data_IF_861239638087
#
_entry.id   IF_861239638087
#
_cell.length_a   1.000
_cell.length_b   1.000
_cell.length_c   1.000
_cell.angle_alpha   90.00
_cell.angle_beta   90.00
_cell.angle_gamma   90.00
#
_symmetry.space_group_name_H-M   'P 1'
#
loop_
_entity.id
_entity.type
_entity.pdbx_description
1 polymer ?
#
# COMPACT_ATOMS: atom_id res chain seq x y z
N UNK A 1 20.83 -11.00 -12.66
CA UNK A 1 20.62 -9.70 -11.40
C UNK A 1 19.98 -10.86 -10.46
N UNK A 2 19.72 -11.61 -9.58
CA UNK A 2 18.99 -12.04 -8.94
C UNK A 2 18.11 -11.40 -8.07
N UNK A 3 16.72 -11.21 -7.99
CA UNK A 3 16.11 -10.68 -6.91
C UNK A 3 16.35 -11.51 -5.82
N UNK A 4 17.18 -10.96 -4.85
CA UNK A 4 16.72 -11.40 -3.27
C UNK A 4 15.76 -10.88 -2.87
N UNK A 5 14.82 -12.58 -2.71
CA UNK A 5 13.59 -12.17 -1.97
C UNK A 5 13.85 -11.90 -0.27
N UNK A 6 13.39 -11.21 -0.04
CA UNK A 6 13.07 -10.45 1.39
C UNK A 6 13.38 -12.13 1.99
N UNK A 7 14.25 -12.81 2.76
CA UNK A 7 13.73 -13.85 3.64
C UNK A 7 13.10 -13.48 4.78
N UNK A 8 11.73 -14.58 4.76
CA UNK A 8 10.70 -14.67 5.71
C UNK A 8 11.34 -14.53 6.81
N UNK A 9 10.81 -13.26 7.67
CA UNK A 9 11.42 -13.78 9.39
C UNK A 9 11.68 -14.94 10.38
N UNK A 10 12.18 -15.37 10.78
CA UNK A 10 12.37 -16.64 11.56
C UNK A 10 11.44 -16.22 12.24
N UNK A 11 10.36 -17.40 13.20
CA UNK A 11 9.68 -17.36 13.98
C UNK A 11 10.21 -16.76 15.47
N UNK A 12 11.84 -17.36 15.40
CA UNK A 12 12.44 -16.65 17.07
C UNK A 12 12.64 -14.95 16.55
N UNK A 13 12.79 -14.51 15.28
CA UNK A 13 13.06 -13.28 15.16
C UNK A 13 11.39 -12.17 15.30
N UNK A 14 10.69 -13.08 14.96
CA UNK A 14 9.33 -12.49 15.38
C UNK A 14 9.22 -11.79 16.85
N UNK A 15 9.09 -13.07 17.83
CA UNK A 15 9.39 -13.10 19.25
C UNK A 15 10.05 -11.73 19.68
N UNK A 16 11.39 -12.01 19.42
CA UNK A 16 12.45 -10.59 19.34
C UNK A 16 11.69 -9.21 19.16
N UNK A 17 10.99 -9.43 18.53
CA UNK A 17 10.41 -7.66 17.90
C UNK A 17 9.18 -6.93 18.88
N UNK A 18 8.47 -8.41 19.46
CA UNK A 18 7.49 -7.99 20.03
C UNK A 18 7.38 -7.53 21.01
N UNK A 19 8.75 -6.98 22.44
CA UNK A 19 8.74 -6.05 23.15
C UNK A 19 8.82 -4.49 22.48
N UNK A 20 9.47 -4.39 21.19
CA UNK A 20 9.62 -3.39 20.52
C UNK A 20 8.08 -2.90 19.83
N UNK A 21 7.45 -3.80 18.99
CA UNK A 21 6.16 -3.67 18.95
C UNK A 21 5.18 -3.30 20.39
N UNK A 22 4.99 -3.71 21.31
CA UNK A 22 4.16 -3.58 21.98
C UNK A 22 4.74 -1.66 22.55
N UNK A 23 6.07 -1.48 23.07
CA UNK A 23 6.32 -0.30 23.25
C UNK A 23 6.33 0.76 22.38
N UNK A 24 6.48 0.72 20.98
CA UNK A 24 6.07 1.44 19.72
C UNK A 24 4.45 1.62 20.13
N UNK A 25 3.61 0.87 20.33
CA UNK A 25 2.37 0.98 20.09
C UNK A 25 1.88 1.45 21.43
N UNK A 26 2.31 1.07 22.62
CA UNK A 26 1.95 1.35 23.81
C UNK A 26 1.82 3.25 24.07
N UNK A 27 3.22 3.51 23.44
CA UNK A 27 3.42 5.14 23.34
C UNK A 27 2.79 5.81 22.59
N UNK A 28 2.03 5.37 20.89
CA UNK A 28 1.49 5.89 20.20
C UNK A 28 -0.13 6.12 20.35
N UNK A 29 -0.73 4.78 20.89
CA UNK A 29 -2.21 4.48 21.65
C UNK A 29 -2.03 4.10 23.03
N UNK A 30 -2.77 5.41 23.45
CA UNK A 30 -3.36 5.08 24.75
C UNK A 30 -4.01 4.36 25.06
N UNK A 31 -5.12 3.61 24.44
CA UNK A 31 -5.99 2.84 24.24
C UNK A 31 -5.36 1.24 24.23
N UNK A 32 -4.48 1.07 23.82
CA UNK A 32 -4.17 -0.16 23.87
C UNK A 32 -3.63 -1.34 25.15
N UNK A 33 -2.83 -0.38 26.26
CA UNK A 33 -2.88 -1.03 27.49
C UNK A 33 -3.83 -1.33 27.86
N UNK A 34 -5.06 -0.47 27.95
CA UNK A 34 -6.21 -0.95 29.04
C UNK A 34 -7.41 -1.99 27.81
N UNK A 35 -6.78 -2.22 26.90
CA UNK A 35 -7.46 -3.52 25.49
C UNK A 35 -6.90 -4.53 26.29
N UNK A 36 -5.78 -4.31 26.14
CA UNK A 36 -4.96 -5.97 26.53
C UNK A 36 -4.92 -6.46 27.96
N UNK A 37 -5.05 -5.38 29.03
CA UNK A 37 -5.74 -5.92 30.31
C UNK A 37 -6.49 -6.84 29.89
N UNK A 38 -8.02 -5.98 29.56
CA UNK A 38 -9.02 -6.93 29.35
C UNK A 38 -8.74 -7.72 28.39
N UNK A 39 -8.09 -7.41 27.45
CA UNK A 39 -7.82 -9.27 26.74
C UNK A 39 -7.02 -10.48 27.61
N UNK A 40 -6.57 -9.90 28.28
CA UNK A 40 -5.91 -10.49 29.46
C UNK A 40 -6.48 -11.15 30.59
N UNK A 41 -7.00 -9.50 31.58
CA UNK A 41 -7.87 -10.39 32.49
C UNK A 41 -9.12 -11.55 32.76
N UNK A 42 -10.27 -11.09 31.45
CA UNK A 42 -11.10 -11.49 31.47
C UNK A 42 -10.94 -13.10 30.99
N UNK A 43 -10.33 -13.89 30.15
CA UNK A 43 -10.12 -15.29 30.16
C UNK A 43 -8.99 -15.76 31.49
N UNK A 44 -8.42 -14.88 31.91
CA UNK A 44 -7.22 -15.35 33.21
C UNK A 44 -8.58 -15.63 34.19
N UNK A 45 -9.45 -14.36 34.64
CA UNK A 45 -10.82 -14.50 35.68
C UNK A 45 -11.52 -15.51 35.05
N UNK A 46 -12.17 -15.69 34.03
CA UNK A 46 -13.09 -17.27 33.70
C UNK A 46 -12.38 -18.63 34.26
N UNK A 47 -10.51 -18.58 34.20
CA UNK A 47 -10.29 -20.02 33.95
C UNK A 47 -10.34 -20.33 35.65
N UNK A 48 -9.88 -19.07 36.65
CA UNK A 48 -9.79 -19.04 38.42
C UNK A 48 -11.14 -19.67 38.50
N UNK A 49 -12.13 -18.75 38.10
CA UNK A 49 -13.45 -19.32 38.74
C UNK A 49 -13.98 -20.53 38.12
N UNK A 50 -13.87 -21.14 36.90
CA UNK A 50 -13.95 -22.78 36.68
C UNK A 50 -13.13 -23.73 37.29
N UNK A 51 -11.97 -23.52 37.24
CA UNK A 51 -10.97 -24.36 38.48
C UNK A 51 -11.39 -24.33 40.56
N UNK A 52 -11.69 -22.91 40.39
CA UNK A 52 -12.89 -22.96 41.88
C UNK A 52 -13.44 -23.67 42.01
N UNK A 53 -14.54 -23.75 41.02
CA UNK A 53 -15.72 -24.38 40.58
C UNK A 53 -15.38 -25.98 40.77
N UNK A 54 -13.94 -26.37 40.71
CA UNK A 54 -14.00 -27.84 40.61
C UNK A 54 -14.04 -28.48 39.05
N UNK A 55 -14.51 -27.87 37.91
CA UNK A 55 -14.68 -27.80 36.94
C UNK A 55 -13.42 -28.77 36.20
N UNK A 56 -12.28 -28.20 36.65
CA UNK A 56 -10.80 -28.53 36.16
C UNK A 56 -10.11 -27.82 35.83
N UNK A 57 -8.13 -28.70 35.84
CA UNK A 57 -7.34 -27.49 36.02
C UNK A 57 -7.06 -27.22 34.84
N UNK A 58 -7.53 -28.18 33.49
CA UNK A 58 -7.29 -27.70 32.04
C UNK A 58 -7.67 -26.53 31.21
N UNK A 59 -8.81 -26.15 32.15
CA UNK A 59 -9.45 -24.36 31.78
C UNK A 59 -8.24 -23.63 32.28
N UNK A 60 -7.45 -23.62 33.06
CA UNK A 60 -6.53 -22.46 33.36
C UNK A 60 -5.39 -22.97 32.09
N UNK A 61 -5.32 -23.58 31.35
CA UNK A 61 -4.25 -23.96 30.41
C UNK A 61 -4.89 -23.11 29.40
N UNK A 62 -6.41 -23.23 29.24
CA UNK A 62 -7.32 -22.88 28.09
C UNK A 62 -7.22 -21.29 28.44
N UNK A 63 -7.79 -20.50 29.51
CA UNK A 63 -7.30 -19.44 29.67
C UNK A 63 -5.85 -18.35 29.49
N UNK A 64 -5.20 -19.20 29.75
CA UNK A 64 -3.55 -18.66 29.47
C UNK A 64 -3.32 -18.71 28.05
N UNK A 65 -4.31 -19.66 27.11
CA UNK A 65 -4.06 -19.40 26.12
C UNK A 65 -4.72 -18.45 25.15
N UNK A 66 -6.15 -18.16 25.74
CA UNK A 66 -7.07 -17.25 25.41
C UNK A 66 -6.49 -16.42 25.76
N UNK A 67 -5.71 -15.62 27.11
CA UNK A 67 -5.02 -14.36 27.19
C UNK A 67 -3.90 -14.00 26.19
N UNK A 68 -3.04 -14.91 25.78
CA UNK A 68 -1.76 -14.40 24.65
C UNK A 68 -2.40 -14.44 23.74
N UNK A 69 -3.64 -15.20 23.19
CA UNK A 69 -4.23 -14.99 21.84
C UNK A 69 -5.14 -13.57 21.63
N UNK A 70 -5.90 -13.24 23.09
CA UNK A 70 -6.33 -12.11 22.81
C UNK A 70 -5.48 -10.67 23.20
N UNK A 71 -4.13 -10.82 23.58
CA UNK A 71 -3.20 -9.51 23.82
C UNK A 71 -2.61 -9.68 22.26
N UNK A 72 -2.27 -10.81 21.43
CA UNK A 72 -1.83 -10.75 20.02
C UNK A 72 -2.66 -10.55 19.12
N UNK A 73 -3.86 -10.49 19.59
CA UNK A 73 -4.92 -9.86 18.37
C UNK A 73 -4.93 -8.47 18.36
N UNK A 74 -5.03 -7.64 19.85
CA UNK A 74 -5.65 -6.58 20.17
C UNK A 74 -4.04 -5.71 20.31
N UNK A 75 -2.57 -6.50 19.80
CA UNK A 75 -1.78 -5.94 19.61
C UNK A 75 -1.46 -5.39 18.11
N UNK A 76 -1.87 -6.72 16.89
CA UNK A 76 -1.87 -6.66 15.79
C UNK A 76 -2.97 -5.34 15.06
N UNK A 77 -4.16 -5.32 15.65
CA UNK A 77 -4.99 -4.55 15.55
C UNK A 77 -4.32 -3.36 15.71
N UNK A 78 -3.79 -2.67 17.04
CA UNK A 78 -3.46 -1.69 17.25
C UNK A 78 -2.37 -1.30 17.20
N UNK A 79 -1.73 -2.23 16.40
CA UNK A 79 0.22 -1.69 15.89
C UNK A 79 -0.41 -1.29 15.00
N UNK A 80 -1.16 -1.68 13.95
CA UNK A 80 -1.49 -1.75 12.51
C UNK A 80 -2.08 -0.13 12.42
N UNK A 81 -2.51 -0.10 13.28
CA UNK A 81 -3.03 1.87 13.50
C UNK A 81 -2.38 2.62 13.95
N UNK A 82 -1.37 2.14 14.63
CA UNK A 82 -0.67 2.98 15.46
C UNK A 82 0.18 3.24 14.26
N UNK A 83 1.04 2.14 13.24
CA UNK A 83 2.01 2.66 12.08
C UNK A 83 1.04 3.56 10.63
N UNK A 84 -0.13 3.25 10.43
CA UNK A 84 -0.50 3.68 9.78
C UNK A 84 -1.39 5.54 10.10
N UNK A 85 -1.24 6.35 11.43
CA UNK A 85 -1.40 6.96 11.93
C UNK A 85 0.13 8.15 12.05
N UNK A 86 1.38 7.04 11.88
CA UNK A 86 2.68 7.68 11.27
C UNK A 86 2.80 7.86 10.13
N UNK A 87 2.31 6.80 9.25
CA UNK A 87 2.52 7.49 7.71
C UNK A 87 1.47 8.20 7.09
N UNK A 88 0.64 8.87 7.69
CA UNK A 88 -0.63 9.88 7.37
C UNK A 88 0.26 11.14 7.47
N UNK A 89 0.07 12.02 6.17
CA UNK A 89 0.73 13.05 6.38
C UNK A 89 2.64 12.43 5.54
N UNK A 90 2.89 11.50 4.97
CA UNK A 90 4.33 11.41 5.02
C UNK A 90 3.78 11.42 3.44
N UNK A 91 4.90 12.17 2.80
CA UNK A 91 4.57 12.14 1.02
C UNK A 91 5.05 10.88 0.64
N UNK A 92 4.01 10.20 0.09
CA UNK A 92 4.09 8.87 -0.89
C UNK A 92 3.64 7.48 -0.36
N UNK A 93 2.75 7.83 1.32
CA UNK A 93 2.26 7.16 2.18
C UNK A 93 1.17 6.00 1.34
N UNK A 94 0.26 7.14 0.35
CA UNK A 94 -1.10 6.15 0.03
C UNK A 94 0.02 4.89 -0.95
N UNK A 95 1.17 5.49 -2.09
CA UNK A 95 1.84 4.92 -2.71
C UNK A 95 2.48 3.86 -2.25
N UNK A 96 3.09 3.34 -0.82
CA UNK A 96 3.88 2.26 -0.02
C UNK A 96 2.47 1.46 -0.05
N UNK A 97 1.55 2.22 0.83
CA UNK A 97 0.00 1.20 1.32
C UNK A 97 -0.37 0.20 0.10
N UNK A 98 -0.70 0.96 -1.15
CA UNK A 98 -1.15 0.08 -2.36
C UNK A 98 0.16 -0.96 -2.82
N UNK A 99 1.46 -0.31 -2.60
CA UNK A 99 2.30 -1.60 -2.96
C UNK A 99 2.25 -2.93 -2.00
N UNK A 100 1.96 -2.47 -0.68
CA UNK A 100 1.88 -3.38 -0.08
C UNK A 100 0.30 -4.65 0.00
N UNK A 101 -0.83 -4.31 -0.86
CA UNK A 101 -1.44 -4.74 -0.93
C UNK A 101 -1.80 -6.18 -1.68
N UNK A 102 -2.30 -7.40 -1.56
CA UNK A 102 -2.25 -8.44 -1.94
C UNK A 102 -3.15 -8.06 -3.44
N UNK A 103 -2.79 -9.20 -3.76
CA UNK A 103 -3.71 -9.64 -5.32
C UNK A 103 -3.00 -8.81 -6.81
N UNK A 104 -3.65 -8.96 -7.54
CA UNK A 104 -3.44 -8.81 -9.14
C UNK A 104 -3.47 -6.93 -9.30
N UNK A 105 -2.42 -5.87 -8.30
CA UNK A 105 -2.15 -4.77 -8.09
C UNK A 105 -0.91 -4.17 -8.36
N UNK A 106 -1.05 -3.52 -9.95
CA UNK A 106 0.07 -2.96 -10.77
C UNK A 106 -0.33 -1.34 -10.34
N UNK A 107 0.90 -1.05 -9.31
CA UNK A 107 0.92 0.11 -8.44
C UNK A 107 2.17 1.45 -9.26
N UNK A 108 1.72 2.16 -9.97
CA UNK A 108 3.29 3.13 -10.56
C UNK A 108 2.98 4.40 -9.70
N UNK A 109 4.32 4.02 -8.91
CA UNK A 109 4.38 5.75 -7.31
C UNK A 109 4.43 6.55 -8.00
N UNK A 110 4.00 7.90 -7.73
CA UNK A 110 4.68 9.23 -8.02
C UNK A 110 4.21 9.52 -9.93
N UNK A 111 3.48 8.70 -10.31
CA UNK A 111 3.16 8.31 -11.98
C UNK A 111 3.28 10.55 -12.44
N UNK A 112 2.86 10.50 -11.83
CA UNK A 112 2.87 12.72 -11.79
C UNK A 112 3.46 13.38 -10.53
N UNK A 113 4.62 13.67 -10.00
CA UNK A 113 4.60 15.14 -8.83
C UNK A 113 5.12 15.94 -9.28
N UNK A 114 4.93 16.91 -7.97
CA UNK A 114 5.54 18.69 -8.07
C UNK A 114 6.58 18.61 -7.21
N UNK A 115 7.36 19.68 -7.51
CA UNK A 115 8.26 19.65 -6.25
C UNK A 115 8.06 19.88 -4.99
N UNK A 116 6.71 20.39 -4.22
CA UNK A 116 5.84 20.21 -3.38
C UNK A 116 5.39 19.37 -2.95
N UNK A 117 5.65 18.29 -3.17
CA UNK A 117 5.25 16.48 -2.97
C UNK A 117 3.99 16.08 -2.85
N UNK A 118 3.26 17.25 -3.90
CA UNK A 118 2.09 16.60 -4.59
C UNK A 118 2.30 15.66 -5.17
N UNK A 119 1.69 14.40 -5.37
CA UNK A 119 1.94 12.92 -6.50
C UNK A 119 0.17 13.13 -6.74
N UNK A 120 0.24 12.52 -7.88
CA UNK A 120 -0.52 10.98 -8.53
C UNK A 120 -0.01 9.96 -8.48
N UNK A 121 -0.77 9.06 -7.89
CA UNK A 121 -0.22 7.89 -8.19
C UNK A 121 -1.10 6.92 -9.59
N UNK A 122 -0.78 5.89 -9.85
CA UNK A 122 -1.54 5.02 -11.32
C UNK A 122 -1.95 3.85 -10.70
N UNK A 123 -2.53 3.34 -10.69
CA UNK A 123 -3.18 1.90 -9.86
C UNK A 123 -4.10 1.09 -11.07
N UNK A 124 -3.32 -0.34 -11.59
CA UNK A 124 -4.00 -0.78 -12.37
C UNK A 124 -4.67 -2.40 -11.44
N UNK A 125 -5.82 -2.32 -11.34
CA UNK A 125 -6.46 -3.98 -10.89
C UNK A 125 -7.90 -4.02 -11.81
N UNK A 126 -8.31 -5.26 -11.04
CA UNK A 126 -9.88 -5.61 -11.73
C UNK A 126 -10.59 -4.53 -11.42
N UNK A 127 -10.39 -3.92 -10.71
CA UNK A 127 -11.92 -2.76 -11.00
C UNK A 127 -11.62 -1.87 -12.19
N UNK A 128 -10.51 -1.98 -13.16
CA UNK A 128 -9.46 -1.32 -13.88
C UNK A 128 -8.88 -0.20 -13.73
N UNK A 129 -8.59 1.11 -13.99
CA UNK A 129 -7.17 2.57 -13.51
C UNK A 129 -7.95 3.06 -12.39
N UNK A 130 -7.15 3.28 -11.57
CA UNK A 130 -7.30 4.16 -10.09
C UNK A 130 -7.02 5.15 -10.06
N UNK A 131 -6.58 6.05 -10.31
CA UNK A 131 -5.67 7.56 -9.81
C UNK A 131 -5.92 7.48 -8.35
N UNK A 132 -5.06 8.05 -7.66
CA UNK A 132 -4.57 8.27 -5.79
C UNK A 132 -3.93 9.50 -6.19
N UNK A 133 -4.49 10.61 -5.94
CA UNK A 133 -4.03 11.82 -5.48
C UNK A 133 -3.80 11.93 -4.22
N UNK A 134 -2.19 12.16 -3.76
CA UNK A 134 -1.57 12.72 -2.77
C UNK A 134 -1.12 14.13 -2.43
N UNK A 135 -1.81 14.95 -1.32
CA UNK A 135 -1.03 15.98 -1.34
C UNK A 135 -2.16 17.14 -0.93
N UNK A 136 -1.38 18.22 -1.73
CA UNK A 136 -3.07 19.93 -1.64
C UNK A 136 -4.13 19.26 -2.19
N UNK A 137 -5.63 19.65 -2.28
CA UNK A 137 -6.66 19.12 -3.41
C UNK A 137 -6.97 20.25 -3.83
N UNK A 138 -6.39 21.36 -4.06
CA UNK A 138 -6.40 22.60 -4.89
C UNK A 138 -5.56 21.85 -6.61
N UNK A 139 -4.28 21.68 -6.04
CA UNK A 139 -2.94 21.53 -6.73
C UNK A 139 -3.24 20.18 -7.50
N UNK A 140 -3.87 19.39 -6.73
CA UNK A 140 -4.29 17.84 -6.98
C UNK A 140 -5.78 17.78 -8.23
N UNK A 141 -6.85 18.51 -7.96
CA UNK A 141 -7.84 18.57 -8.84
C UNK A 141 -6.98 18.68 -10.54
N UNK A 142 -5.93 19.44 -10.78
CA UNK A 142 -5.71 20.02 -11.78
C UNK A 142 -4.58 18.78 -12.20
N UNK A 143 -3.40 18.29 -11.46
CA UNK A 143 -2.74 17.28 -12.09
C UNK A 143 -4.00 16.08 -12.37
N UNK A 144 -4.59 15.40 -11.32
CA UNK A 144 -5.63 14.44 -11.85
C UNK A 144 -6.30 14.51 -12.90
N UNK A 145 -6.68 15.88 -13.62
CA UNK A 145 -7.44 16.10 -14.59
C UNK A 145 -6.65 16.22 -15.49
N UNK A 146 -5.29 16.28 -15.65
CA UNK A 146 -4.48 15.93 -16.75
C UNK A 146 -3.99 14.79 -17.05
N UNK A 147 -3.69 13.62 -15.94
CA UNK A 147 -3.49 12.17 -16.22
C UNK A 147 -4.50 11.79 -16.44
N UNK A 148 -5.99 12.20 -16.26
CA UNK A 148 -7.35 11.34 -16.68
C UNK A 148 -7.44 11.33 -18.05
N UNK A 149 -6.85 12.45 -18.86
CA UNK A 149 -7.01 13.16 -19.88
C UNK A 149 -5.96 11.83 -20.87
N UNK A 150 -5.01 12.15 -20.28
CA UNK A 150 -3.86 11.59 -20.86
C UNK A 150 -4.14 9.56 -20.72
N UNK A 151 -4.41 9.32 -19.91
CA UNK A 151 -5.07 7.74 -19.97
C UNK A 151 -6.11 7.70 -20.14
N UNK A 152 -7.30 8.07 -20.49
CA UNK A 152 -8.33 8.26 -21.35
C UNK A 152 -7.99 7.61 -22.70
N UNK A 153 -6.97 8.26 -23.14
CA UNK A 153 -6.36 8.34 -24.71
C UNK A 153 -5.91 6.06 -25.11
N UNK A 154 -5.48 5.80 -24.00
CA UNK A 154 -5.00 4.68 -23.37
C UNK A 154 -5.77 3.30 -22.98
N UNK A 155 -6.50 4.18 -21.91
CA UNK A 155 -7.90 2.60 -21.18
C UNK A 155 -8.20 2.77 -21.81
N UNK A 156 -8.96 3.10 -23.09
CA UNK A 156 -10.41 2.94 -23.87
C UNK A 156 -11.45 2.63 -23.12
N UNK A 157 -12.15 1.68 -23.08
CA UNK A 157 -13.70 1.93 -22.34
C UNK A 157 -13.24 1.28 -20.95
N UNK A 158 -12.33 1.33 -20.31
CA UNK A 158 -12.17 0.51 -18.66
C UNK A 158 -12.16 1.51 -18.06
N UNK A 159 -12.72 1.80 -16.91
CA UNK A 159 -13.65 2.25 -15.56
C UNK A 159 -12.21 2.75 -15.60
N UNK A 160 -12.09 4.36 -14.98
CA UNK A 160 -11.36 5.13 -14.11
C UNK A 160 -11.76 5.65 -13.04
N UNK A 161 -11.51 5.02 -11.71
CA UNK A 161 -11.91 5.72 -10.51
C UNK A 161 -11.14 6.90 -10.23
N UNK A 162 -11.47 8.26 -9.42
CA UNK A 162 -10.57 8.91 -8.99
C UNK A 162 -10.54 8.63 -7.24
N UNK A 163 -9.69 9.45 -6.68
CA UNK A 163 -9.50 9.07 -5.12
C UNK A 163 -8.01 10.39 -4.67
N UNK A 164 -8.90 11.01 -3.70
CA UNK A 164 -7.53 12.08 -2.90
C UNK A 164 -7.77 11.25 -1.78
N UNK A 165 -6.47 11.01 -0.85
CA UNK A 165 -5.79 11.22 0.16
C UNK A 165 -6.27 12.13 0.99
N UNK A 166 -6.72 11.96 2.24
CA UNK A 166 -6.27 13.04 3.05
C UNK A 166 -7.91 12.78 4.22
N UNK A 167 -8.21 13.85 4.94
CA UNK A 167 -9.02 13.70 6.23
C UNK A 167 -9.77 14.66 5.71
N UNK A 168 -10.22 15.34 4.52
CA UNK A 168 -11.13 16.58 4.31
C UNK A 168 -12.22 15.94 3.91
N UNK A 169 -13.06 16.45 3.50
CA UNK A 169 -15.06 16.40 2.92
C UNK A 169 -14.37 15.82 1.62
N UNK A 170 -14.75 14.69 1.30
CA UNK A 170 -14.71 13.79 -0.02
C UNK A 170 -13.77 13.12 0.00
N UNK A 171 -13.09 13.65 0.64
CA UNK A 171 -11.35 12.41 0.96
C UNK A 171 -11.73 11.20 1.74
N UNK A 172 -10.25 10.04 1.09
CA UNK A 172 -10.94 9.03 1.32
C UNK A 172 -9.36 8.94 2.35
N UNK A 173 -9.46 8.75 3.76
CA UNK A 173 -8.49 8.47 4.79
C UNK A 173 -7.57 7.50 4.12
N UNK A 174 -6.29 7.78 4.83
CA UNK A 174 -5.11 6.72 4.52
C UNK A 174 -5.40 4.99 4.99
N UNK A 175 -6.46 5.42 6.15
CA UNK A 175 -6.49 4.14 6.56
C UNK A 175 -7.65 3.29 6.30
N UNK A 176 -8.78 3.98 5.47
CA UNK A 176 -9.80 3.27 4.82
C UNK A 176 -9.28 3.06 3.27
N UNK A 177 -8.23 3.56 2.78
CA UNK A 177 -8.10 3.49 0.94
C UNK A 177 -7.63 2.41 0.44
N UNK A 178 -7.31 1.29 1.52
CA UNK A 178 -7.54 -0.42 1.14
C UNK A 178 -8.68 -0.85 0.87
N UNK A 179 -9.37 -0.47 1.47
CA UNK A 179 -10.60 -0.98 2.36
C UNK A 179 -11.56 -0.64 0.95
N UNK A 180 -11.43 0.42 0.80
CA UNK A 180 -11.86 1.48 -0.31
C UNK A 180 -11.92 0.71 -2.28
N UNK A 181 -10.44 0.33 -2.17
CA UNK A 181 -9.81 -0.15 -3.36
C UNK A 181 -10.50 -2.00 -3.36
N UNK A 182 -10.41 -2.04 -2.77
CA UNK A 182 -10.80 -3.60 -2.47
C UNK A 182 -12.37 -3.60 -2.69
N UNK A 183 -13.21 -2.96 -2.59
CA UNK A 183 -14.47 -2.79 -2.59
C UNK A 183 -15.13 -2.56 -3.95
N UNK A 184 -14.63 -2.14 -4.98
CA UNK A 184 -14.23 -1.62 -6.13
C UNK A 184 -14.73 -3.04 -6.54
N UNK A 185 -15.92 -2.91 -8.03
CA UNK A 185 -16.43 -4.02 -8.35
C UNK A 185 -15.32 -4.23 -9.79
N UNK A 186 -15.45 -5.60 -9.91
CA UNK A 186 -13.63 -6.19 -10.94
C UNK A 186 -14.58 -6.25 -12.12
N UNK A 187 -14.59 -5.09 -13.07
CA UNK A 187 -15.00 -5.12 -13.98
C UNK A 187 -14.27 -5.14 -15.63
N UNK A 188 -12.46 -5.82 -15.35
CA UNK A 188 -11.95 -5.95 -16.25
C UNK A 188 -10.90 -7.45 -15.80
N UNK A 189 -10.52 -8.44 -16.53
CA UNK A 189 -9.98 -9.59 -16.37
C UNK A 189 -8.57 -9.53 -16.00
N UNK A 190 -7.95 -10.39 -15.48
CA UNK A 190 -6.51 -10.11 -15.54
C UNK A 190 -5.68 -10.33 -16.98
N UNK A 191 -5.91 -10.59 -17.77
CA UNK A 191 -5.47 -10.38 -19.42
C UNK A 191 -5.22 -8.97 -19.60
N UNK A 192 -6.87 -8.10 -19.11
CA UNK A 192 -6.60 -7.27 -19.80
C UNK A 192 -5.71 -5.60 -18.66
N UNK A 193 -5.56 -6.24 -17.35
CA UNK A 193 -4.80 -5.87 -16.50
C UNK A 193 -3.23 -5.64 -16.70
N UNK A 194 -2.76 -6.70 -17.47
CA UNK A 194 -1.22 -7.23 -17.79
C UNK A 194 -1.37 -6.24 -18.94
N UNK A 195 -2.56 -6.13 -20.09
CA UNK A 195 -2.59 -5.21 -21.15
C UNK A 195 -2.18 -3.89 -21.00
N UNK A 196 -2.89 -3.53 -20.07
CA UNK A 196 -3.17 -1.74 -19.53
C UNK A 196 -1.48 -1.65 -19.27
N UNK A 197 -0.89 -2.54 -18.45
CA UNK A 197 -0.01 -2.45 -17.66
C UNK A 197 1.06 -2.14 -18.30
N UNK A 198 1.37 -2.74 -19.66
CA UNK A 198 2.35 -3.19 -20.82
C UNK A 198 1.85 -1.85 -21.93
N UNK A 199 0.91 -0.72 -21.55
CA UNK A 199 0.33 0.36 -22.52
C UNK A 199 0.65 1.31 -22.11
N UNK A 200 0.85 1.43 -20.69
CA UNK A 200 0.57 2.49 -19.22
C UNK A 200 2.59 2.52 -19.41
N UNK A 201 3.11 1.15 -19.44
CA UNK A 201 4.69 1.38 -19.34
C UNK A 201 4.96 1.87 -20.25
N UNK A 202 4.75 1.96 -22.08
CA UNK A 202 5.04 2.59 -23.30
C UNK A 202 4.65 3.65 -22.66
N UNK A 203 4.12 4.56 -22.12
CA UNK A 203 3.72 5.60 -22.21
C UNK A 203 4.35 6.34 -21.03
N UNK A 204 4.84 5.83 -20.03
CA UNK A 204 5.70 6.20 -19.10
C UNK A 204 7.47 6.37 -19.63
N UNK A 205 7.51 5.48 -20.02
CA UNK A 205 8.75 5.56 -21.29
C UNK A 205 9.12 6.63 -21.97
N UNK A 206 8.23 7.00 -22.63
CA UNK A 206 7.94 8.20 -24.46
C UNK A 206 7.71 9.06 -22.94
N UNK A 207 7.89 9.79 -22.00
CA UNK A 207 7.41 10.78 -20.76
C UNK A 207 8.93 11.40 -20.70
N UNK A 208 9.37 10.17 -20.38
CA UNK A 208 10.60 10.40 -19.87
C UNK A 208 12.10 9.98 -20.67
N UNK A 209 11.75 10.24 -21.81
CA UNK A 209 12.54 10.66 -22.75
C UNK A 209 12.99 12.35 -22.53
N UNK A 210 14.23 12.80 -22.10
CA UNK A 210 14.12 14.12 -22.02
C UNK A 210 13.55 14.72 -23.72
N UNK A 211 12.73 15.76 -23.16
CA UNK A 211 12.40 16.53 -24.78
C UNK A 211 13.44 17.21 -25.23
N UNK A 212 14.76 17.72 -24.48
CA UNK A 212 15.84 18.04 -25.07
C UNK A 212 15.91 17.61 -26.58
N UNK A 213 15.81 18.22 -27.25
CA UNK A 213 15.90 17.94 -29.28
C UNK A 213 16.96 17.20 -29.44
N UNK A 214 16.63 15.85 -30.25
CA UNK A 214 17.77 15.08 -30.70
C UNK A 214 17.96 16.36 -31.63
N UNK A 215 18.99 17.46 -32.10
CA UNK A 215 19.37 18.09 -32.75
C UNK A 215 19.20 17.40 -34.31
N UNK A 216 17.77 17.94 -34.87
CA UNK A 216 17.54 17.58 -36.48
C UNK A 216 18.49 17.53 -37.38
N UNK A 217 19.67 17.99 -37.03
CA UNK A 217 20.82 18.31 -37.64
C UNK A 217 22.16 17.08 -37.16
N UNK A 218 22.20 16.29 -36.40
CA UNK A 218 23.09 15.43 -36.18
C UNK A 218 22.81 14.37 -37.19
N UNK A 219 23.43 14.70 -38.78
CA UNK A 219 24.03 13.60 -39.61
C UNK A 219 25.13 12.60 -38.93
N UNK A 220 24.61 11.47 -38.68
CA UNK A 220 24.96 10.38 -38.60
C UNK A 220 26.40 10.11 -38.97
N UNK A 221 27.92 10.29 -38.55
CA UNK A 221 29.52 10.42 -38.79
C UNK A 221 29.54 9.91 -40.05
N UNK A 222 29.85 10.30 -41.47
CA UNK A 222 30.02 9.43 -42.53
C UNK A 222 30.83 8.24 -42.17
N UNK A 223 30.15 7.00 -42.08
CA UNK A 223 31.03 5.83 -41.84
C UNK A 223 30.29 4.73 -40.58
N UNK A 224 29.52 5.34 -39.57
CA UNK A 224 28.54 4.80 -39.12
C UNK A 224 27.65 3.16 -39.54
N UNK A 225 27.66 3.51 -40.64
CA UNK A 225 27.11 2.25 -41.47
C UNK A 225 28.07 1.16 -41.46
N UNK A 226 29.04 1.58 -42.10
CA UNK A 226 30.07 0.75 -41.83
C UNK A 226 30.91 -0.57 -41.27
N UNK A 227 30.29 0.01 -39.28
CA UNK A 227 31.22 -0.39 -38.48
C UNK A 227 29.63 -1.23 -37.94
N UNK A 228 28.44 -1.27 -38.08
CA UNK A 228 27.43 -2.03 -37.93
C UNK A 228 27.14 -3.04 -39.17
N UNK A 229 28.09 -3.05 -40.07
CA UNK A 229 28.19 -4.24 -41.19
C UNK A 229 28.97 -5.15 -41.33
N UNK A 230 29.59 -5.51 -39.80
CA UNK A 230 30.48 -6.33 -39.44
C UNK A 230 30.98 -7.40 -40.43
N UNK A 231 32.10 -7.75 -40.33
CA UNK A 231 32.50 -9.31 -40.62
C UNK A 231 31.88 -10.45 -41.05
#
# INVERSE_FOLDING_TARGET
>A
MAKEQPEKPSFFQGLKQLPVAIKFTAKRDKLFVPLALVAALVPLGAGITLGVLGIGWLWMAAAVMMALLGIMIVLNLRANKAMMAEYEGQPGAAAQLMQSMRGDWRVRPAFSSTTTFDMVHVVIGRPGVILVGEGTPSRLRSMMGQEKRRLAKIIGSTDLHEYVVGNDEGQVPLTKLRNTLMRLPRTITGKDVNALDTRLTALASRTNLPKGAIPKNMRPPKGAFRAMRGR
#
